data_IF_402686304728
#
_entry.id   IF_402686304728
#
_cell.length_a   1.000
_cell.length_b   1.000
_cell.length_c   1.000
_cell.angle_alpha   90.00
_cell.angle_beta   90.00
_cell.angle_gamma   90.00
#
_symmetry.space_group_name_H-M   'P 1'
#
loop_
_entity.id
_entity.type
_entity.pdbx_description
1 polymer ?
#
# COMPACT_ATOMS: atom_id res chain seq x y z
N UNK A 1 -6.16 14.89 -41.21
CA UNK A 1 -6.26 16.11 -40.65
C UNK A 1 -4.96 17.06 -40.00
N UNK A 2 -4.05 17.27 -40.83
CA UNK A 2 -2.67 18.36 -40.14
C UNK A 2 -3.34 19.08 -39.27
N UNK A 3 -2.42 18.57 -38.01
CA UNK A 3 -2.27 19.96 -36.96
C UNK A 3 -2.74 20.72 -37.17
N UNK A 4 -4.10 21.60 -37.35
CA UNK A 4 -3.95 23.12 -37.93
C UNK A 4 -3.43 24.09 -37.10
N UNK A 5 -2.28 24.53 -37.81
CA UNK A 5 -1.17 25.43 -36.77
C UNK A 5 -2.14 26.10 -35.99
N UNK A 6 -1.97 25.93 -34.67
CA UNK A 6 -2.59 27.24 -33.85
C UNK A 6 -2.35 28.07 -34.43
N UNK A 7 -2.93 29.51 -35.37
CA UNK A 7 -2.48 30.70 -35.82
C UNK A 7 -1.85 31.29 -34.26
N UNK A 8 -0.34 31.43 -34.93
CA UNK A 8 0.31 32.21 -33.91
C UNK A 8 1.23 32.07 -32.61
N UNK A 9 1.12 30.33 -32.48
CA UNK A 9 1.44 29.74 -30.94
C UNK A 9 3.27 29.28 -32.07
N UNK A 10 3.92 30.25 -31.07
CA UNK A 10 5.50 29.44 -31.69
C UNK A 10 5.68 28.05 -31.07
N UNK A 11 7.03 27.67 -32.02
CA UNK A 11 7.23 26.40 -31.97
C UNK A 11 7.95 26.26 -30.69
N UNK A 12 7.73 25.22 -29.90
CA UNK A 12 9.34 25.21 -28.40
C UNK A 12 9.84 24.65 -28.58
N UNK A 13 9.62 23.37 -29.15
CA UNK A 13 9.98 21.97 -29.42
C UNK A 13 10.08 21.24 -30.06
N UNK A 14 10.80 20.45 -30.72
CA UNK A 14 10.83 19.04 -31.51
C UNK A 14 11.37 17.96 -31.11
N UNK A 15 10.73 16.91 -31.39
CA UNK A 15 11.10 15.34 -31.04
C UNK A 15 13.19 15.56 -31.60
N UNK A 16 13.73 15.07 -30.74
CA UNK A 16 15.00 14.32 -31.45
C UNK A 16 15.10 12.89 -32.19
N UNK A 17 15.65 12.52 -32.61
CA UNK A 17 15.62 11.51 -33.58
C UNK A 17 15.03 9.90 -32.82
N UNK A 18 15.38 9.45 -31.82
CA UNK A 18 15.01 8.68 -30.74
C UNK A 18 13.91 9.06 -30.14
N UNK A 19 13.19 10.00 -30.00
CA UNK A 19 11.97 10.00 -29.24
C UNK A 19 10.81 9.43 -29.86
N UNK A 20 10.13 8.39 -29.51
CA UNK A 20 8.99 7.84 -29.56
C UNK A 20 9.49 5.88 -30.12
N UNK A 21 10.56 6.00 -29.86
CA UNK A 21 10.98 4.74 -30.95
C UNK A 21 9.67 3.44 -30.39
N UNK A 22 9.23 3.27 -29.39
CA UNK A 22 8.81 2.10 -28.68
C UNK A 22 6.90 2.53 -28.86
N UNK A 23 6.17 3.73 -29.01
CA UNK A 23 5.52 4.17 -30.36
C UNK A 23 5.35 3.73 -32.14
N UNK A 24 6.63 3.28 -33.05
CA UNK A 24 7.27 3.80 -33.54
C UNK A 24 6.93 1.62 -33.73
N UNK A 25 7.21 1.07 -32.88
CA UNK A 25 7.49 -0.69 -32.98
C UNK A 25 6.22 -0.78 -32.90
N UNK A 26 5.26 0.01 -31.77
CA UNK A 26 4.30 -0.55 -31.13
C UNK A 26 3.40 -0.54 -32.81
N UNK A 27 3.60 0.79 -33.37
CA UNK A 27 2.76 1.13 -34.71
C UNK A 27 3.01 0.30 -36.00
N UNK A 28 4.22 -0.28 -35.68
CA UNK A 28 4.50 -1.21 -36.88
C UNK A 28 3.82 -2.32 -36.94
N UNK A 29 3.50 -3.07 -35.89
CA UNK A 29 3.26 -4.69 -34.91
C UNK A 29 1.36 -4.21 -35.49
N UNK A 30 1.20 -2.88 -35.38
CA UNK A 30 -0.64 -2.96 -35.57
C UNK A 30 -0.35 -3.04 -37.58
N UNK A 31 0.14 -2.12 -38.11
CA UNK A 31 0.64 -1.63 -39.27
C UNK A 31 0.46 -3.30 -40.06
N UNK A 32 1.90 -4.40 -39.87
CA UNK A 32 1.86 -5.49 -39.53
C UNK A 32 0.73 -6.71 -39.75
N UNK A 33 0.19 -6.64 -38.48
CA UNK A 33 -0.76 -7.30 -38.07
C UNK A 33 -2.36 -7.41 -38.69
N UNK A 34 -2.61 -5.72 -39.45
CA UNK A 34 -3.92 -5.62 -39.53
C UNK A 34 -3.67 -4.94 -40.58
N UNK A 35 -2.49 -5.07 -41.37
CA UNK A 35 -2.34 -4.74 -42.96
C UNK A 35 -3.04 -3.33 -43.22
N UNK A 36 -2.72 -2.45 -42.19
CA UNK A 36 -3.45 -1.40 -42.19
C UNK A 36 -1.88 -0.25 -42.61
N UNK A 37 -2.03 0.71 -43.56
CA UNK A 37 -0.95 1.36 -43.26
C UNK A 37 -1.27 3.00 -42.37
N UNK A 38 -0.14 3.13 -41.53
CA UNK A 38 -0.88 4.63 -40.94
C UNK A 38 0.26 5.39 -40.83
N UNK A 39 0.07 7.05 -41.45
CA UNK A 39 0.69 7.83 -42.10
C UNK A 39 0.80 9.19 -40.60
N UNK A 40 1.29 8.88 -40.13
CA UNK A 40 1.76 10.05 -38.57
C UNK A 40 1.13 9.49 -37.78
N UNK A 41 0.94 10.46 -36.65
CA UNK A 41 0.03 9.92 -35.32
C UNK A 41 -1.34 9.83 -35.99
N UNK A 42 -1.75 11.11 -36.50
CA UNK A 42 -3.39 11.26 -36.87
C UNK A 42 -3.81 10.21 -37.18
N UNK A 43 -3.48 9.17 -38.66
CA UNK A 43 -3.90 8.10 -38.79
C UNK A 43 -3.96 6.78 -37.31
N UNK A 44 -3.10 7.05 -37.08
CA UNK A 44 -2.74 6.38 -36.24
C UNK A 44 -3.75 6.26 -34.16
N UNK A 45 -4.04 6.61 -34.57
CA UNK A 45 -4.99 8.01 -33.27
C UNK A 45 -6.48 7.17 -33.67
N UNK A 46 -6.52 7.54 -35.13
CA UNK A 46 -7.88 7.33 -35.81
C UNK A 46 -8.31 5.89 -35.94
N UNK A 47 -7.55 5.11 -35.90
CA UNK A 47 -7.09 3.72 -36.24
C UNK A 47 -7.61 3.38 -34.66
N UNK A 48 -6.73 3.48 -33.75
CA UNK A 48 -6.98 3.37 -32.15
C UNK A 48 -8.44 3.59 -31.44
N UNK A 49 -8.99 4.98 -32.08
CA UNK A 49 -10.47 5.07 -31.70
C UNK A 49 -11.74 4.02 -32.71
N UNK A 50 -11.18 3.60 -33.68
CA UNK A 50 -12.28 3.21 -34.30
C UNK A 50 -12.35 1.34 -34.37
N UNK A 51 -10.77 0.88 -33.49
CA UNK A 51 -10.92 -0.74 -33.81
C UNK A 51 -10.11 -0.65 -31.76
N UNK A 52 -11.02 0.03 -30.93
CA UNK A 52 -10.64 0.47 -29.74
C UNK A 52 -10.00 -1.40 -29.10
N UNK A 53 -11.23 -2.29 -29.50
CA UNK A 53 -10.44 -3.61 -28.71
C UNK A 53 -9.59 -4.10 -29.14
N UNK A 54 -9.14 -4.28 -30.71
CA UNK A 54 -7.67 -4.98 -31.25
C UNK A 54 -6.72 -3.50 -30.53
N UNK A 55 -7.27 -2.60 -30.48
CA UNK A 55 -6.02 -1.32 -29.99
C UNK A 55 -5.70 -1.72 -28.51
N UNK A 56 -6.26 -2.09 -27.68
CA UNK A 56 -6.02 -2.42 -26.66
C UNK A 56 -5.81 -3.81 -26.24
N UNK A 57 -6.33 -4.83 -26.96
CA UNK A 57 -5.40 -6.21 -27.00
C UNK A 57 -4.40 -6.27 -27.06
N UNK A 58 -3.71 -5.28 -28.80
CA UNK A 58 -2.26 -5.58 -28.93
C UNK A 58 -1.45 -4.63 -28.01
N UNK A 59 -1.90 -3.80 -27.17
CA UNK A 59 -0.94 -2.84 -26.38
C UNK A 59 -0.69 -4.04 -25.34
N UNK A 60 -2.08 -4.67 -24.50
CA UNK A 60 -1.89 -5.42 -23.50
C UNK A 60 -0.43 -6.44 -23.88
N UNK A 61 -0.58 -6.80 -25.03
CA UNK A 61 1.03 -7.85 -25.25
C UNK A 61 1.99 -7.32 -25.88
N UNK A 62 1.71 -6.24 -26.46
CA UNK A 62 3.02 -5.21 -26.68
C UNK A 62 3.66 -4.88 -25.29
N UNK A 63 3.00 -4.51 -24.22
CA UNK A 63 3.35 -4.30 -22.85
C UNK A 63 3.78 -5.52 -21.89
N UNK A 64 3.64 -6.83 -22.50
CA UNK A 64 3.90 -8.07 -21.73
C UNK A 64 3.28 -8.19 -20.63
N UNK A 65 2.53 -7.71 -20.28
CA UNK A 65 1.37 -8.05 -19.34
C UNK A 65 1.45 -9.46 -18.57
N UNK A 66 1.35 -9.39 -17.50
CA UNK A 66 2.04 -10.51 -16.74
C UNK A 66 0.15 -10.94 -16.07
N UNK A 67 -0.27 -12.46 -16.49
CA UNK A 67 -1.71 -12.41 -15.96
C UNK A 67 -1.40 -13.64 -15.95
N UNK A 68 -2.95 -14.51 -15.07
CA UNK A 68 -3.02 -15.50 -14.62
C UNK A 68 -4.35 -16.52 -15.70
N UNK A 69 -4.71 -16.07 -15.91
CA UNK A 69 -6.17 -15.87 -17.00
C UNK A 69 -6.00 -14.62 -17.88
N UNK A 70 -6.28 -14.79 -18.97
CA UNK A 70 -6.13 -13.90 -20.36
C UNK A 70 -7.79 -13.50 -20.17
N UNK A 71 -8.33 -12.12 -20.91
CA UNK A 71 -9.71 -11.67 -20.97
C UNK A 71 -10.27 -12.42 -21.98
N UNK A 72 -11.32 -12.62 -22.06
CA UNK A 72 -12.50 -13.01 -23.01
C UNK A 72 -12.83 -12.11 -24.00
N UNK A 73 -13.33 -10.66 -23.00
CA UNK A 73 -13.94 -9.58 -23.83
C UNK A 73 -12.82 -8.43 -23.30
N UNK A 74 -12.17 -7.63 -24.62
CA UNK A 74 -11.59 -6.27 -23.96
C UNK A 74 -12.97 -5.00 -23.17
N UNK A 75 -13.88 -4.90 -24.35
CA UNK A 75 -14.40 -4.10 -23.76
C UNK A 75 -15.73 -4.41 -24.41
N UNK A 76 -17.25 -4.17 -23.70
CA UNK A 76 -18.66 -4.53 -24.94
C UNK A 76 -19.00 -2.62 -25.00
N UNK A 77 -19.02 -2.03 -26.29
CA UNK A 77 -19.25 -0.93 -26.77
C UNK A 77 -21.05 -0.77 -26.85
N UNK A 78 -21.17 -1.78 -26.88
CA UNK A 78 -23.00 -1.56 -26.75
C UNK A 78 -23.19 -0.68 -24.98
N UNK A 79 -22.14 -1.13 -24.26
CA UNK A 79 -22.51 -0.67 -22.99
C UNK A 79 -22.26 0.94 -23.10
N UNK A 80 -23.02 1.81 -22.53
CA UNK A 80 -23.12 3.18 -22.57
C UNK A 80 -21.78 3.38 -21.34
N UNK A 81 -21.33 4.76 -21.74
CA UNK A 81 -20.28 4.99 -20.05
C UNK A 81 -21.18 4.98 -18.84
N UNK A 82 -22.36 5.51 -18.87
CA UNK A 82 -22.89 5.72 -17.65
C UNK A 82 -23.33 4.52 -17.03
N UNK A 83 -23.07 3.23 -17.78
CA UNK A 83 -23.33 1.88 -16.74
C UNK A 83 -21.96 1.56 -16.86
N UNK A 84 -20.88 1.93 -16.77
CA UNK A 84 -19.79 1.81 -16.33
C UNK A 84 -18.97 0.17 -17.20
N UNK A 85 -18.73 0.10 -18.73
CA UNK A 85 -18.47 -1.08 -19.38
C UNK A 85 -17.27 -1.42 -18.54
N UNK A 86 -17.35 -2.83 -18.31
CA UNK A 86 -16.32 -3.48 -18.08
C UNK A 86 -15.22 -3.81 -18.78
N UNK A 87 -13.84 -3.50 -18.50
CA UNK A 87 -12.71 -3.72 -19.43
C UNK A 87 -11.66 -5.11 -19.03
N UNK A 88 -11.31 -5.36 -20.21
CA UNK A 88 -10.69 -7.09 -20.04
C UNK A 88 -11.06 -8.12 -19.08
N UNK A 89 -12.63 -7.88 -19.16
CA UNK A 89 -13.62 -9.21 -18.89
C UNK A 89 -12.97 -10.60 -19.12
N UNK A 90 -12.95 -11.30 -17.44
CA UNK A 90 -12.53 -12.62 -17.40
C UNK A 90 -10.40 -12.51 -17.42
N UNK A 91 -10.08 -11.42 -17.31
CA UNK A 91 -8.66 -11.43 -16.83
C UNK A 91 -8.46 -11.35 -15.58
N UNK A 92 -7.58 -11.90 -15.24
CA UNK A 92 -7.18 -12.22 -14.09
C UNK A 92 -5.85 -12.02 -13.82
N UNK A 93 -5.10 -10.63 -13.17
CA UNK A 93 -3.53 -10.52 -12.82
C UNK A 93 -3.61 -9.67 -11.18
N UNK A 94 -2.46 -9.81 -10.77
CA UNK A 94 -1.96 -9.07 -10.35
C UNK A 94 -1.16 -7.68 -10.46
N UNK A 95 -1.35 -6.92 -9.78
CA UNK A 95 -0.63 -5.08 -10.10
C UNK A 95 0.48 -5.34 -9.97
N UNK A 96 0.94 -5.70 -8.89
CA UNK A 96 1.74 -6.02 -7.92
C UNK A 96 3.06 -6.93 -8.66
N UNK A 97 2.37 -7.88 -9.35
CA UNK A 97 3.55 -9.02 -10.09
C UNK A 97 3.82 -8.26 -11.58
N UNK A 98 3.38 -7.61 -12.28
CA UNK A 98 3.64 -6.54 -12.93
C UNK A 98 4.58 -5.75 -12.94
N UNK A 99 4.30 -4.62 -11.86
CA UNK A 99 4.99 -3.51 -11.09
C UNK A 99 6.44 -4.42 -10.43
N UNK A 100 6.52 -5.76 -10.45
CA UNK A 100 8.19 -6.07 -9.64
C UNK A 100 8.35 -7.40 -10.60
N UNK A 101 7.94 -7.03 -12.08
CA UNK A 101 8.40 -7.94 -13.25
C UNK A 101 10.20 -8.76 -13.07
N UNK A 102 10.50 -7.84 -12.56
CA UNK A 102 12.03 -8.28 -12.44
C UNK A 102 12.47 -8.16 -11.22
N UNK A 103 13.14 -9.62 -10.92
CA UNK A 103 14.03 -9.79 -9.45
C UNK A 103 15.60 -10.17 -9.78
N UNK A 104 16.14 -9.13 -10.20
CA UNK A 104 17.91 -9.10 -10.74
C UNK A 104 18.15 -7.79 -9.99
N UNK A 105 19.35 -7.39 -10.30
CA UNK A 105 19.91 -6.73 -9.68
C UNK A 105 19.98 -5.86 -10.22
N UNK A 106 19.11 -4.93 -11.32
CA UNK A 106 19.56 -3.67 -11.44
C UNK A 106 18.58 -2.88 -10.43
N UNK A 107 19.21 -1.64 -10.66
CA UNK A 107 18.37 -0.57 -9.65
C UNK A 107 17.18 -0.01 -10.02
N UNK A 108 16.76 -0.51 -9.36
CA UNK A 108 14.95 0.30 -9.12
C UNK A 108 14.38 1.19 -8.45
N UNK A 109 15.18 0.84 -7.00
CA UNK A 109 15.01 2.54 -5.92
C UNK A 109 15.92 3.28 -6.00
N UNK A 110 15.81 4.50 -5.82
CA UNK A 110 16.76 5.16 -5.38
C UNK A 110 16.35 6.09 -4.03
N UNK A 111 16.48 6.14 -2.90
CA UNK A 111 15.63 6.29 -1.63
C UNK A 111 16.70 7.67 -1.45
N UNK A 112 16.34 8.66 -1.07
CA UNK A 112 16.65 10.06 -0.40
C UNK A 112 15.79 11.17 -0.34
N UNK A 113 16.34 11.47 1.10
CA UNK A 113 15.46 12.25 1.95
C UNK A 113 16.27 13.20 3.15
N UNK A 114 15.50 14.35 3.43
CA UNK A 114 16.40 15.65 4.36
C UNK A 114 16.74 14.54 5.92
N UNK A 115 16.30 13.22 5.65
CA UNK A 115 16.44 12.75 7.53
C UNK A 115 17.16 11.04 7.15
N UNK A 116 17.25 11.46 6.04
CA UNK A 116 17.87 9.40 5.52
C UNK A 116 18.96 9.90 4.74
N UNK A 117 20.16 9.13 4.28
CA UNK A 117 21.45 8.80 3.71
C UNK A 117 20.61 8.38 2.56
N UNK A 118 21.55 8.85 1.04
CA UNK A 118 21.22 8.51 -0.34
C UNK A 118 21.26 6.93 0.01
N UNK A 119 20.15 6.00 -0.48
CA UNK A 119 20.09 4.27 -0.36
C UNK A 119 19.67 4.10 -1.65
N UNK A 120 19.86 3.05 -1.95
CA UNK A 120 19.94 2.22 -3.59
C UNK A 120 18.98 0.86 -3.15
N UNK A 121 18.37 0.47 -3.84
CA UNK A 121 17.47 -0.65 -3.79
C UNK A 121 17.71 -1.49 -5.22
N UNK A 122 18.16 -2.73 -5.61
CA UNK A 122 17.54 -3.68 -7.07
C UNK A 122 16.15 -4.13 -7.22
N UNK A 123 16.08 -4.69 -7.64
CA UNK A 123 14.46 -5.18 -8.21
C UNK A 123 14.64 -6.27 -7.03
N UNK A 124 15.66 -7.49 -6.72
CA UNK A 124 15.66 -8.07 -5.96
C UNK A 124 15.37 -8.12 -4.71
N UNK A 125 16.02 -7.04 -4.23
CA UNK A 125 15.70 -6.30 -3.33
C UNK A 125 14.62 -5.45 -2.58
N UNK A 126 14.33 -5.10 -3.71
CA UNK A 126 12.65 -4.36 -3.90
C UNK A 126 11.66 -5.36 -3.50
N UNK A 127 11.52 -6.58 -4.42
CA UNK A 127 10.93 -7.94 -4.17
C UNK A 127 10.86 -8.37 -2.84
N UNK A 128 12.33 -8.60 -2.23
CA UNK A 128 12.10 -9.34 -0.71
C UNK A 128 11.78 -8.47 0.13
N UNK A 129 11.73 -7.22 0.14
CA UNK A 129 10.94 -6.20 1.17
C UNK A 129 9.52 -6.63 0.83
N UNK A 130 9.01 -6.50 -0.25
CA UNK A 130 7.63 -6.47 -1.02
C UNK A 130 7.08 -7.65 -0.17
N UNK A 131 7.75 -8.80 -0.64
CA UNK A 131 7.42 -10.30 0.39
C UNK A 131 7.05 -10.08 1.92
N UNK A 132 8.36 -9.64 2.70
CA UNK A 132 8.24 -9.63 3.85
C UNK A 132 7.14 -8.77 4.23
N UNK A 133 6.89 -8.10 3.68
CA UNK A 133 5.38 -7.15 3.93
C UNK A 133 4.41 -7.74 3.92
N UNK A 134 4.26 -8.57 2.58
CA UNK A 134 2.93 -9.29 2.43
C UNK A 134 2.63 -10.43 3.50
N UNK A 135 4.44 -11.22 3.71
CA UNK A 135 4.19 -11.89 4.78
C UNK A 135 3.43 -11.28 5.96
N UNK A 136 4.46 -10.34 6.53
CA UNK A 136 3.13 -9.28 8.17
C UNK A 136 1.85 -9.35 7.71
N UNK A 137 1.16 -9.01 6.42
CA UNK A 137 0.40 -8.55 6.55
C UNK A 137 -0.87 -9.75 6.41
N UNK A 138 -0.35 -10.74 5.70
CA UNK A 138 -1.14 -12.17 6.07
C UNK A 138 -0.97 -12.89 7.49
N UNK A 139 -0.17 -12.39 8.29
CA UNK A 139 0.20 -12.94 9.44
C UNK A 139 -1.26 -12.29 10.26
N UNK A 140 -0.99 -10.97 10.17
CA UNK A 140 -2.34 -10.39 11.15
C UNK A 140 -3.49 -10.07 10.38
N UNK A 141 -3.82 -11.18 10.04
CA UNK A 141 -4.92 -11.51 8.79
C UNK A 141 -5.72 -10.72 7.88
N UNK A 142 -4.50 -9.41 7.07
CA UNK A 142 -5.09 -8.98 5.69
C UNK A 142 -5.64 -9.77 4.94
N UNK A 143 -6.57 -9.97 4.30
CA UNK A 143 -7.31 -11.06 3.71
C UNK A 143 -7.36 -10.09 1.94
N UNK A 144 -8.10 -10.64 1.08
CA UNK A 144 -8.43 -9.85 -0.11
C UNK A 144 -9.77 -9.06 -0.29
N UNK A 145 -10.02 -8.05 -0.46
CA UNK A 145 -10.39 -6.51 -0.20
C UNK A 145 -10.55 -6.06 1.28
N UNK A 146 -9.61 -6.21 2.32
CA UNK A 146 -9.85 -5.11 3.12
C UNK A 146 -8.88 -4.37 3.00
N UNK A 147 -9.02 -2.97 3.39
CA UNK A 147 -8.97 -1.80 3.10
C UNK A 147 -7.79 -1.70 4.22
N UNK A 148 -6.25 -0.99 3.65
CA UNK A 148 -5.27 -0.17 4.16
C UNK A 148 -4.89 0.65 4.26
N UNK A 149 -5.26 1.69 5.06
CA UNK A 149 -5.29 3.57 4.87
C UNK A 149 -3.42 3.42 5.39
N UNK A 150 -2.24 4.61 4.30
CA UNK A 150 -1.67 5.21 4.52
C UNK A 150 -1.64 6.71 4.57
N UNK A 151 -1.18 6.97 5.48
CA UNK A 151 -0.55 8.43 6.38
C UNK A 151 1.18 8.32 6.75
N UNK A 152 1.36 9.04 5.10
CA UNK A 152 2.51 8.62 5.62
C UNK A 152 3.36 9.87 4.42
N UNK A 153 4.59 10.38 4.44
CA UNK A 153 5.04 11.30 3.58
C UNK A 153 5.38 10.24 2.08
N UNK A 154 6.23 10.30 1.36
CA UNK A 154 7.17 10.06 0.11
C UNK A 154 8.18 9.12 0.81
N UNK A 155 8.19 7.65 1.47
CA UNK A 155 9.07 7.24 1.92
C UNK A 155 8.77 5.55 1.02
N UNK A 156 10.42 4.66 1.60
CA UNK A 156 10.66 3.47 0.72
C UNK A 156 9.35 2.84 1.55
N UNK A 157 9.28 2.31 2.66
CA UNK A 157 8.38 1.70 3.60
C UNK A 157 6.90 1.86 3.28
N UNK A 158 6.39 3.00 2.57
CA UNK A 158 4.81 3.54 1.66
C UNK A 158 4.95 2.41 0.73
N UNK A 159 6.04 3.08 -0.04
CA UNK A 159 5.84 1.76 -1.55
C UNK A 159 6.32 0.77 -1.26
N UNK A 160 7.00 -0.32 -0.27
CA UNK A 160 7.00 -1.73 -0.18
C UNK A 160 5.48 -2.02 0.43
N UNK A 161 4.87 -0.97 0.92
CA UNK A 161 3.36 -1.68 2.01
C UNK A 161 2.56 -1.64 1.02
N UNK A 162 2.43 -0.38 -0.40
CA UNK A 162 1.81 -0.60 -1.37
C UNK A 162 1.51 -1.96 -2.16
N UNK A 163 3.05 -2.29 -1.90
CA UNK A 163 2.90 -3.15 -3.51
C UNK A 163 2.60 -4.69 -2.69
N UNK A 164 2.95 -4.73 -1.05
CA UNK A 164 2.39 -5.77 -0.57
C UNK A 164 0.77 -5.94 -0.40
N UNK A 165 -0.09 -5.00 -0.02
CA UNK A 165 -1.14 -5.00 -0.24
C UNK A 165 -1.81 -5.22 -1.25
N UNK A 166 -1.32 -4.81 -2.49
CA UNK A 166 -1.83 -5.22 -3.94
C UNK A 166 -1.29 -6.54 -4.11
N UNK A 167 -0.42 -6.71 -3.53
CA UNK A 167 0.11 -8.63 -4.13
C UNK A 167 -0.91 -9.48 -3.48
N UNK A 168 -1.33 -9.03 -1.69
CA UNK A 168 -1.98 -10.17 -1.65
C UNK A 168 -3.62 -9.83 -1.74
N UNK A 169 -3.87 -8.96 -2.46
CA UNK A 169 -5.41 -8.48 -3.12
C UNK A 169 -6.56 -7.70 -2.28
N UNK A 170 -5.15 -6.79 -1.56
CA UNK A 170 -5.64 -6.06 -0.39
C UNK A 170 -5.80 -4.66 -1.15
N UNK A 171 -6.71 -3.89 -0.61
CA UNK A 171 -6.84 -2.28 -1.06
C UNK A 171 -6.62 -1.53 -0.02
N UNK A 172 -5.42 -0.82 -1.20
CA UNK A 172 -4.75 0.57 -0.46
C UNK A 172 -5.39 1.76 -0.72
N UNK A 173 -5.21 2.72 0.40
CA UNK A 173 -5.41 4.05 0.32
C UNK A 173 -4.23 5.23 0.78
N UNK A 174 -4.44 6.33 0.28
CA UNK A 174 -3.08 7.03 1.27
C UNK A 174 -3.78 8.92 1.60
N UNK A 175 -3.53 9.08 2.47
CA UNK A 175 -3.34 10.52 2.46
C UNK A 175 -2.23 11.28 2.52
N UNK A 176 -1.43 12.49 2.35
CA UNK A 176 -0.40 12.68 2.33
C UNK A 176 -0.73 13.68 3.97
N UNK A 177 0.67 13.38 4.99
CA UNK A 177 0.63 13.82 6.13
C UNK A 177 0.70 15.42 6.19
N UNK A 178 1.07 16.11 5.20
CA UNK A 178 0.37 17.46 4.97
C UNK A 178 -1.33 18.36 4.88
N UNK A 179 -1.96 17.11 4.86
CA UNK A 179 -3.29 17.32 5.35
C UNK A 179 -3.95 18.02 6.61
N UNK A 180 -4.38 18.90 6.73
CA UNK A 180 -5.17 18.73 7.86
C UNK A 180 -6.09 17.36 8.83
N UNK A 181 -5.83 17.25 9.70
CA UNK A 181 -6.51 16.18 10.16
C UNK A 181 -7.61 15.19 10.32
N UNK A 182 -8.62 16.76 10.30
CA UNK A 182 -9.99 16.62 10.06
C UNK A 182 -10.49 16.49 8.35
N UNK A 183 -9.59 16.86 7.62
CA UNK A 183 -9.30 16.52 5.91
C UNK A 183 -9.15 15.00 5.69
N UNK A 184 -8.02 14.54 6.45
CA UNK A 184 -8.02 13.02 6.79
C UNK A 184 -8.71 12.09 6.84
N UNK A 185 -9.78 12.84 8.34
CA UNK A 185 -10.98 11.73 8.82
C UNK A 185 -12.19 11.52 7.85
N UNK A 186 -11.97 12.86 7.09
CA UNK A 186 -13.55 12.77 6.11
C UNK A 186 -13.22 11.79 5.57
N UNK A 187 -11.71 11.34 5.20
CA UNK A 187 -11.64 10.61 3.48
C UNK A 187 -11.77 9.26 4.59
N UNK A 188 -11.20 9.12 5.74
CA UNK A 188 -10.55 7.43 6.38
C UNK A 188 -11.96 7.00 6.96
N UNK A 189 -13.11 7.80 7.42
CA UNK A 189 -14.01 7.66 8.21
C UNK A 189 -15.37 6.79 7.31
N UNK A 190 -15.41 6.65 6.05
CA UNK A 190 -15.80 6.40 5.00
C UNK A 190 -15.25 4.90 4.54
N UNK A 191 -14.39 4.54 5.45
CA UNK A 191 -13.23 3.36 4.80
C UNK A 191 -13.48 2.67 6.13
N UNK A 192 -14.12 1.76 5.80
CA UNK A 192 -13.66 0.56 7.02
C UNK A 192 -12.78 -0.46 6.82
N UNK A 193 -11.49 0.54 7.49
CA UNK A 193 -9.76 -0.02 7.08
C UNK A 193 -9.66 -0.78 8.61
N UNK A 194 -9.09 -1.73 8.19
CA UNK A 194 -8.45 -2.60 9.35
C UNK A 194 -7.25 -1.94 9.59
N UNK A 195 -6.31 -1.37 9.22
CA UNK A 195 -5.15 -1.04 9.59
C UNK A 195 -4.70 0.36 8.88
N UNK A 196 -3.96 0.99 9.84
CA UNK A 196 -3.67 2.90 9.01
C UNK A 196 -1.82 2.34 9.47
N UNK A 197 -1.26 2.65 8.48
CA UNK A 197 0.21 2.69 8.29
C UNK A 197 0.55 3.95 8.59
N UNK A 198 1.17 4.63 9.85
CA UNK A 198 1.98 6.12 9.19
C UNK A 198 3.39 5.94 10.11
N UNK A 199 4.00 7.00 10.02
CA UNK A 199 4.85 7.47 10.45
C UNK A 199 4.93 8.81 11.52
N UNK A 200 5.95 8.45 12.42
CA UNK A 200 5.82 9.41 13.76
C UNK A 200 6.56 10.72 13.34
N UNK A 201 7.06 11.16 12.26
CA UNK A 201 7.27 12.27 11.96
C UNK A 201 8.31 12.21 10.67
N UNK A 202 8.07 13.39 9.80
CA UNK A 202 9.50 13.34 8.71
C UNK A 202 10.09 14.98 8.52
N UNK A 203 11.53 14.91 7.88
CA UNK A 203 12.13 16.51 7.90
C UNK A 203 11.24 17.51 6.63
N UNK A 204 10.93 18.16 6.60
CA UNK A 204 10.76 18.78 5.57
C UNK A 204 11.39 20.75 5.91
N UNK A 205 11.98 20.95 4.30
CA UNK A 205 12.68 22.21 4.59
C UNK A 205 13.29 22.52 5.87
N UNK A 206 14.35 21.08 6.33
CA UNK A 206 15.39 21.48 6.83
C UNK A 206 14.08 21.48 8.96
N UNK A 207 13.12 21.21 9.12
CA UNK A 207 12.70 21.41 9.70
C UNK A 207 11.99 19.79 9.85
N UNK A 208 12.17 19.49 11.38
CA UNK A 208 11.39 18.61 11.33
C UNK A 208 9.41 18.51 12.19
N UNK A 209 8.79 17.75 11.60
CA UNK A 209 7.79 17.94 11.43
C UNK A 209 6.91 16.55 12.51
N UNK A 210 6.21 16.98 13.34
CA UNK A 210 5.93 15.55 14.24
C UNK A 210 4.16 15.60 13.79
N UNK A 211 4.22 14.35 13.68
CA UNK A 211 3.14 13.71 13.12
C UNK A 211 2.44 13.16 14.17
N UNK A 212 2.75 12.59 15.57
CA UNK A 212 1.77 12.31 16.53
C UNK A 212 0.41 12.67 16.74
N UNK A 213 0.95 13.88 17.13
CA UNK A 213 -0.48 14.66 17.54
C UNK A 213 -1.66 14.54 16.61
N UNK A 214 -1.33 14.84 15.43
CA UNK A 214 -2.23 14.81 14.35
C UNK A 214 -2.71 13.08 14.26
N UNK A 215 -2.13 12.34 14.38
CA UNK A 215 -2.46 10.73 14.20
C UNK A 215 -2.97 10.13 15.80
N UNK A 216 -3.17 10.98 16.51
CA UNK A 216 -4.09 10.61 18.18
C UNK A 216 -5.06 11.28 17.35
N UNK A 217 -5.45 12.21 16.74
CA UNK A 217 -6.48 13.36 16.36
C UNK A 217 -7.60 12.01 14.98
N UNK A 218 -6.59 11.79 14.38
CA UNK A 218 -7.35 10.91 13.42
C UNK A 218 -7.46 9.52 13.70
N UNK A 219 -6.59 8.90 14.40
CA UNK A 219 -7.20 7.22 15.09
C UNK A 219 -8.60 7.86 16.37
N UNK A 220 -8.70 8.48 16.86
CA UNK A 220 -9.68 9.14 17.72
C UNK A 220 -10.98 8.97 17.18
N UNK A 221 -10.63 9.53 15.59
CA UNK A 221 -11.98 9.88 14.90
C UNK A 221 -12.18 8.99 14.36
N UNK A 222 -11.58 7.67 13.70
CA UNK A 222 -11.86 6.84 13.42
C UNK A 222 -12.31 4.80 14.37
N UNK A 223 -13.64 5.37 14.56
CA UNK A 223 -13.98 4.13 15.18
C UNK A 223 -14.01 2.84 15.04
N UNK A 224 -13.36 2.28 13.76
CA UNK A 224 -13.24 0.90 13.36
C UNK A 224 -11.87 0.47 12.96
N UNK A 225 -10.94 1.28 13.55
CA UNK A 225 -9.47 0.88 13.34
C UNK A 225 -8.98 0.16 14.43
N UNK A 226 -9.10 -1.28 14.16
CA UNK A 226 -8.62 -2.00 14.99
C UNK A 226 -7.19 -2.87 15.38
N UNK A 227 -6.23 -1.63 14.70
CA UNK A 227 -5.11 -1.95 15.03
C UNK A 227 -3.92 -0.54 14.70
N UNK A 228 -4.22 0.56 15.74
CA UNK A 228 -2.77 1.33 16.07
C UNK A 228 -1.75 0.59 16.69
N UNK A 229 -0.92 0.22 16.49
CA UNK A 229 0.17 -0.64 17.63
C UNK A 229 1.15 -0.14 17.95
N UNK A 230 1.71 1.26 17.26
CA UNK A 230 2.67 1.80 17.97
C UNK A 230 3.24 3.42 18.25
N UNK A 231 3.60 4.07 19.53
CA UNK A 231 3.70 5.28 19.82
C UNK A 231 5.61 5.02 20.32
N UNK A 232 6.41 5.55 19.72
CA UNK A 232 7.77 5.64 19.75
C UNK A 232 8.13 6.58 21.52
N UNK A 233 8.64 6.12 22.05
CA UNK A 233 9.38 6.84 23.27
C UNK A 233 10.70 7.84 23.28
N UNK A 234 10.03 8.86 22.84
CA UNK A 234 11.26 9.97 22.13
C UNK A 234 12.47 10.32 23.20
N UNK A 235 12.22 9.68 24.68
CA UNK A 235 13.55 10.12 25.50
C UNK A 235 13.90 8.50 25.39
N UNK A 236 14.07 7.97 24.72
CA UNK A 236 14.82 6.47 24.44
C UNK A 236 15.60 6.35 23.26
N UNK A 237 16.95 5.84 22.87
CA UNK A 237 17.09 5.40 21.93
C UNK A 237 16.45 4.76 20.82
N UNK A 238 16.84 4.25 19.79
CA UNK A 238 15.70 3.52 18.87
C UNK A 238 16.91 2.28 18.04
N UNK A 239 16.57 1.59 18.03
CA UNK A 239 17.30 0.31 17.10
C UNK A 239 16.80 -0.49 16.21
N UNK A 240 17.22 -1.13 14.96
CA UNK A 240 16.67 -1.48 13.57
C UNK A 240 15.97 -2.70 14.58
N UNK A 241 14.98 -2.92 14.33
CA UNK A 241 13.99 -4.00 14.09
C UNK A 241 13.57 -4.53 15.50
N UNK A 242 13.68 -2.97 16.22
CA UNK A 242 13.03 -3.12 17.82
C UNK A 242 12.05 -2.07 18.23
N UNK A 243 11.09 -2.10 18.68
CA UNK A 243 10.35 -1.06 19.96
C UNK A 243 11.23 -0.64 20.74
N UNK A 244 11.32 0.72 20.54
CA UNK A 244 11.99 1.11 21.76
C UNK A 244 11.76 1.33 23.44
N UNK A 245 10.01 1.26 23.48
CA UNK A 245 9.28 1.01 24.97
C UNK A 245 7.83 0.61 24.49
N UNK A 246 7.19 -0.01 25.95
CA UNK A 246 5.67 0.53 26.02
C UNK A 246 5.47 1.42 25.96
N UNK A 247 4.38 1.99 25.40
CA UNK A 247 3.63 3.07 25.51
C UNK A 247 3.27 3.56 27.14
N UNK A 248 3.31 4.56 27.63
CA UNK A 248 2.89 5.31 28.87
C UNK A 248 2.18 4.68 29.50
N UNK A 249 1.35 4.61 30.11
CA UNK A 249 -0.52 3.97 30.30
C UNK A 249 -0.50 2.60 29.70
N UNK A 250 0.15 2.21 28.87
CA UNK A 250 -0.61 0.77 28.50
C UNK A 250 -0.21 -0.55 29.28
N UNK A 251 -0.58 -1.06 29.74
CA UNK A 251 -0.50 -2.51 30.50
C UNK A 251 -0.17 -3.61 29.92
N UNK A 252 0.94 -3.41 28.79
CA UNK A 252 1.27 -4.42 27.88
C UNK A 252 1.90 -5.28 28.89
N UNK A 253 1.82 -7.06 28.42
CA UNK A 253 2.94 -7.94 29.01
C UNK A 253 3.10 -9.18 27.48
N UNK A 254 3.90 -9.86 28.17
CA UNK A 254 4.34 -10.58 26.87
C UNK A 254 3.93 -12.20 27.26
N UNK A 255 2.96 -12.87 26.95
CA UNK A 255 2.75 -14.20 27.65
C UNK A 255 2.69 -15.18 26.67
N UNK A 256 3.39 -16.30 27.37
CA UNK A 256 3.78 -17.85 26.75
C UNK A 256 2.63 -18.18 26.55
N UNK A 257 2.68 -19.71 25.67
CA UNK A 257 0.77 -20.34 25.41
C UNK A 257 0.43 -20.97 26.67
N UNK A 258 0.80 -20.97 27.81
CA UNK A 258 0.51 -21.36 29.00
C UNK A 258 -0.04 -20.12 30.00
N UNK A 259 0.10 -18.67 29.53
CA UNK A 259 -0.70 -17.68 30.32
C UNK A 259 0.48 -16.96 31.69
N UNK A 260 1.45 -17.26 31.15
CA UNK A 260 2.34 -16.53 32.07
C UNK A 260 3.29 -15.42 31.52
N UNK A 261 3.22 -14.12 32.06
CA UNK A 261 3.72 -13.06 31.70
C UNK A 261 5.56 -13.17 31.79
N UNK A 262 5.54 -13.66 30.06
CA UNK A 262 7.33 -13.78 30.33
C UNK A 262 8.19 -12.79 29.60
N UNK A 263 9.83 -12.51 29.69
CA UNK A 263 10.82 -11.63 29.20
C UNK A 263 11.79 -12.82 29.25
N UNK A 264 12.34 -11.83 27.91
CA UNK A 264 13.53 -12.92 27.46
C UNK A 264 12.88 -13.90 26.66
N UNK A 265 11.70 -14.38 26.33
CA UNK A 265 10.93 -15.32 25.12
C UNK A 265 9.85 -14.71 24.39
N UNK A 266 9.44 -15.59 23.51
CA UNK A 266 8.40 -14.99 22.61
C UNK A 266 7.16 -15.24 23.25
N UNK A 267 6.20 -14.40 23.28
CA UNK A 267 5.29 -14.34 23.41
C UNK A 267 4.00 -13.49 22.94
N UNK A 268 2.94 -13.49 23.02
CA UNK A 268 1.27 -12.70 22.93
C UNK A 268 1.57 -11.53 23.40
N UNK A 269 1.16 -10.26 23.15
CA UNK A 269 0.72 -9.11 23.74
C UNK A 269 -0.23 -9.21 24.38
N UNK A 270 -0.47 -8.65 25.15
CA UNK A 270 -1.45 -8.57 26.02
C UNK A 270 -1.74 -7.91 27.01
N UNK A 271 -2.84 -6.97 26.89
CA UNK A 271 -3.19 -5.97 27.69
C UNK A 271 -3.85 -6.60 29.18
N UNK A 272 -3.29 -6.34 29.96
CA UNK A 272 -3.52 -6.89 31.08
C UNK A 272 -4.39 -5.81 32.27
N UNK A 273 -4.81 -4.67 31.86
CA UNK A 273 -5.85 -3.88 32.41
C UNK A 273 -6.10 -3.10 31.77
N UNK A 274 -7.67 -2.56 31.79
CA UNK A 274 -8.95 -1.95 30.90
C UNK A 274 -8.19 -0.41 30.88
N UNK A 275 -8.50 -0.01 29.00
CA UNK A 275 -7.73 0.88 28.90
C UNK A 275 -9.17 1.56 28.10
N UNK A 276 -9.10 3.17 27.90
CA UNK A 276 -10.26 4.04 26.96
C UNK A 276 -10.05 3.48 26.07
N UNK A 277 -9.48 2.87 25.41
CA UNK A 277 -9.39 3.24 23.56
C UNK A 277 -9.34 1.39 23.25
N UNK A 278 -9.71 0.64 23.94
CA UNK A 278 -9.94 -0.36 23.62
C UNK A 278 -11.28 -0.52 22.91
N UNK A 279 -11.52 -1.38 21.84
CA UNK A 279 -12.80 -1.70 21.30
C UNK A 279 -14.05 -1.86 21.64
N UNK A 280 -14.95 -1.54 21.51
CA UNK A 280 -16.12 -2.52 22.60
C UNK A 280 -16.95 -3.85 22.00
N UNK A 281 -16.40 -3.55 20.44
CA UNK A 281 -17.35 -4.73 20.33
C UNK A 281 -16.72 -4.55 18.20
N UNK A 282 -17.52 -5.64 17.76
CA UNK A 282 -17.19 -5.65 15.98
C UNK A 282 -18.30 -5.28 16.10
N UNK A 283 -18.22 -4.88 14.29
CA UNK A 283 -19.19 -4.88 13.51
C UNK A 283 -19.80 -6.04 12.88
N UNK A 284 -21.66 -5.75 12.84
CA UNK A 284 -22.04 -6.79 12.63
C UNK A 284 -22.06 -8.06 14.31
N UNK A 285 -21.30 -8.01 15.00
CA UNK A 285 -21.39 -8.46 16.07
C UNK A 285 -22.22 -8.13 16.91
N UNK A 286 -23.50 -8.27 16.96
CA UNK A 286 -24.92 -7.61 17.82
C UNK A 286 -24.56 -8.19 19.57
N UNK A 287 -24.17 -9.27 19.65
CA UNK A 287 -24.02 -10.23 20.67
C UNK A 287 -22.69 -10.14 21.56
N UNK A 288 -21.74 -9.29 20.83
CA UNK A 288 -20.48 -9.25 21.27
C UNK A 288 -19.76 -10.66 21.34
N UNK A 289 -20.42 -11.79 20.63
CA UNK A 289 -19.90 -13.26 21.04
C UNK A 289 -18.60 -13.09 20.04
N UNK A 290 -18.55 -12.62 18.88
CA UNK A 290 -17.20 -12.78 18.24
C UNK A 290 -15.97 -11.90 18.48
N UNK A 291 -15.88 -11.20 19.51
CA UNK A 291 -15.20 -9.92 20.18
C UNK A 291 -14.93 -10.50 21.07
N UNK A 292 -15.72 -11.06 21.97
CA UNK A 292 -15.20 -12.03 23.30
C UNK A 292 -14.60 -13.14 22.92
N UNK A 293 -14.92 -14.17 21.88
CA UNK A 293 -14.08 -14.95 21.60
C UNK A 293 -12.92 -14.81 20.53
N UNK A 294 -12.39 -13.52 19.96
CA UNK A 294 -11.61 -13.11 19.05
C UNK A 294 -10.30 -12.92 20.21
N UNK A 295 -10.79 -12.05 21.40
CA UNK A 295 -9.98 -10.87 22.10
C UNK A 295 -9.80 -11.58 23.39
N UNK A 296 -10.41 -12.45 24.17
CA UNK A 296 -10.82 -12.64 25.52
C UNK A 296 -10.68 -14.33 25.91
N UNK A 297 -10.96 -14.99 24.80
CA UNK A 297 -11.03 -16.57 24.73
C UNK A 297 -9.65 -17.12 25.19
N UNK A 298 -8.62 -16.51 25.07
CA UNK A 298 -7.53 -17.32 24.77
C UNK A 298 -7.05 -17.34 26.74
N UNK A 299 -6.84 -15.72 27.46
CA UNK A 299 -6.45 -15.05 28.40
C UNK A 299 -7.94 -14.56 29.35
N UNK A 300 -8.55 -14.95 30.19
CA UNK A 300 -9.23 -15.02 30.62
C UNK A 300 -9.61 -13.51 31.22
N UNK A 301 -10.10 -12.53 31.34
CA UNK A 301 -10.14 -11.26 31.66
C UNK A 301 -8.69 -10.37 30.71
N UNK A 302 -7.98 -11.08 30.50
CA UNK A 302 -7.37 -10.51 29.64
C UNK A 302 -7.50 -9.71 28.30
N UNK A 303 -7.09 -8.59 27.50
CA UNK A 303 -7.18 -8.12 26.27
C UNK A 303 -5.99 -9.16 25.24
N UNK A 304 -6.31 -9.74 24.38
CA UNK A 304 -5.07 -10.10 23.15
C UNK A 304 -4.69 -9.66 21.84
N UNK A 305 -3.99 -8.75 22.25
CA UNK A 305 -3.68 -8.06 20.73
C UNK A 305 -3.55 -9.07 19.23
N UNK A 306 -3.33 -10.31 19.54
CA UNK A 306 -3.21 -11.01 18.53
C UNK A 306 -1.80 -10.86 17.65
N UNK A 307 -0.61 -10.04 18.08
CA UNK A 307 0.49 -10.00 17.97
C UNK A 307 1.75 -10.66 18.65
N UNK A 308 2.89 -10.83 18.07
CA UNK A 308 3.56 -11.99 18.35
C UNK A 308 5.41 -11.11 18.58
N UNK A 309 5.75 -10.86 20.19
CA UNK A 309 7.25 -10.53 20.33
C UNK A 309 7.86 -10.82 21.30
N UNK A 310 9.19 -10.82 21.32
CA UNK A 310 9.85 -10.80 22.55
C UNK A 310 10.03 -9.50 23.04
N UNK A 311 9.82 -9.69 24.54
CA UNK A 311 10.13 -8.88 25.38
C UNK A 311 11.71 -8.61 25.77
N UNK A 312 12.55 -7.96 26.09
CA UNK A 312 14.15 -7.88 26.19
C UNK A 312 14.22 -6.84 27.74
N UNK A 313 14.93 -7.49 28.58
CA UNK A 313 14.79 -6.76 29.74
C UNK A 313 16.48 -5.67 29.02
N UNK A 314 16.57 -4.62 28.91
CA UNK A 314 17.59 -3.96 29.25
C UNK A 314 16.67 -2.44 30.04
N UNK A 315 17.63 -1.26 30.87
CA UNK A 315 16.89 -0.29 30.75
C UNK A 315 16.25 0.70 29.99
N UNK A 316 15.78 0.07 28.58
CA UNK A 316 14.92 1.02 27.68
C UNK A 316 14.22 -0.39 27.08
N UNK A 317 13.07 -0.76 28.00
CA UNK A 317 11.86 -1.58 27.38
C UNK A 317 11.60 -2.00 25.93
N UNK A 318 13.08 -2.40 25.61
CA UNK A 318 12.64 -3.06 24.09
C UNK A 318 11.90 -4.14 23.77
N UNK A 319 11.45 -4.02 22.76
CA UNK A 319 10.56 -5.64 21.97
C UNK A 319 10.82 -5.46 20.62
N UNK A 320 11.42 -6.98 20.35
CA UNK A 320 11.65 -7.25 18.93
C UNK A 320 10.57 -8.36 18.55
N UNK A 321 10.53 -7.89 17.32
CA UNK A 321 9.29 -8.30 16.43
C UNK A 321 9.84 -9.62 15.76
N UNK A 322 9.10 -10.70 16.05
CA UNK A 322 9.57 -12.11 15.73
C UNK A 322 8.54 -12.50 14.11
#
# INVERSE_FOLDING_TARGET
MSFHQIPNAPLVWRPEKHHGDNMKKFKKIIEDKYLVKLEGYEDFYKWSVENICEFWAELWDFLEIIYSRRFDKVVDLNVPMSDLPKWFEGAKLNHAENLLKYKDDRLALIVDGEDTEIQTYTFAQMHEQTRLYAAAFRKIGLKKGDIVICHMSNRKEALFATQAVISIGAIWTAALPMLGAQAVLRRFQQLNAKILLSEDGYRLEGKDVDLLPKLAEIVEGCTELAQLALLRETTLPAYKEQMNAATLGMPMQIFDNNGHSVIGEAGEIVISKPLPNLPLGLWNDNDGSVYREKYFSKYPGKYTMLDFIIKKINFSGICEKL
#
